data_IF_320369392159
#
_entry.id   IF_320369392159
#
_cell.length_a   1.000
_cell.length_b   1.000
_cell.length_c   1.000
_cell.angle_alpha   90.00
_cell.angle_beta   90.00
_cell.angle_gamma   90.00
#
_symmetry.space_group_name_H-M   'P 1'
#
loop_
_entity.id
_entity.type
_entity.pdbx_description
1 polymer ?
#
# COMPACT_ATOMS: atom_id res chain seq x y z
N UNK A 1 11.32 6.83 3.32
CA UNK A 1 11.20 5.69 4.22
C UNK A 1 12.59 4.89 3.82
N UNK A 2 12.43 4.64 2.19
CA UNK A 2 13.75 4.54 1.56
C UNK A 2 15.22 4.91 2.03
N UNK A 3 15.35 6.41 1.93
CA UNK A 3 16.72 6.89 2.32
C UNK A 3 17.37 6.98 3.74
N UNK A 4 16.08 6.66 4.56
CA UNK A 4 16.61 6.22 6.14
C UNK A 4 16.46 4.04 6.07
N UNK A 5 16.63 3.42 4.64
CA UNK A 5 17.03 2.46 5.00
C UNK A 5 15.47 1.65 5.34
N UNK A 6 14.29 2.13 5.34
CA UNK A 6 12.90 1.31 5.74
C UNK A 6 12.79 1.05 4.61
N UNK A 7 11.25 -0.10 4.71
CA UNK A 7 10.91 -0.94 3.84
C UNK A 7 9.31 -0.62 3.61
N UNK A 8 9.15 0.59 2.69
CA UNK A 8 7.81 0.83 2.07
C UNK A 8 7.02 0.14 1.98
N UNK A 9 5.84 -0.28 2.69
CA UNK A 9 4.29 -0.96 2.28
C UNK A 9 3.32 -0.29 2.19
N UNK A 10 1.79 -0.46 1.27
CA UNK A 10 1.02 0.45 1.80
C UNK A 10 -0.27 -1.05 1.94
N UNK A 11 -1.20 -0.49 2.14
CA UNK A 11 -2.36 -1.05 2.84
C UNK A 11 -3.48 -0.74 1.55
N UNK A 12 -4.08 -1.60 1.14
CA UNK A 12 -5.19 -1.43 0.01
C UNK A 12 -6.63 -1.59 0.37
N UNK A 13 -7.35 -0.69 -0.18
CA UNK A 13 -9.08 -1.32 0.32
C UNK A 13 -8.76 -2.08 -0.94
N UNK A 14 -9.49 -3.59 -1.38
CA UNK A 14 -9.60 -3.92 -2.28
C UNK A 14 -11.15 -4.39 -2.74
N UNK A 15 -11.99 -3.52 -2.12
CA UNK A 15 -13.57 -3.23 -2.08
C UNK A 15 -13.58 -2.24 -3.48
N UNK A 16 -12.90 -1.38 -3.48
CA UNK A 16 -13.07 -0.63 -4.26
C UNK A 16 -12.71 -0.60 -5.80
N UNK A 17 -13.34 0.03 -7.34
CA UNK A 17 -13.52 -0.07 -8.53
C UNK A 17 -11.85 -0.12 -8.87
N UNK A 18 -11.65 -0.62 -10.25
CA UNK A 18 -10.40 -0.39 -10.41
C UNK A 18 -9.15 -0.87 -10.26
N UNK A 19 -9.05 -1.81 -9.31
CA UNK A 19 -8.24 -2.29 -8.95
C UNK A 19 -7.60 -3.36 -9.39
N UNK A 20 -6.30 -3.94 -9.68
CA UNK A 20 -5.74 -5.00 -10.45
C UNK A 20 -4.60 -6.03 -9.30
N UNK A 21 -4.84 -6.41 -8.62
CA UNK A 21 -3.74 -7.49 -7.80
C UNK A 21 -4.07 -8.44 -7.91
N UNK A 22 -3.90 -9.53 -7.57
CA UNK A 22 -4.03 -11.28 -7.13
C UNK A 22 -4.60 -11.39 -6.56
N UNK A 23 -6.15 -11.91 -6.52
CA UNK A 23 -6.92 -12.00 -5.76
C UNK A 23 -6.81 -12.93 -4.22
N UNK A 24 -5.80 -14.13 -5.09
CA UNK A 24 -5.22 -15.02 -3.84
C UNK A 24 -4.57 -14.69 -2.78
N UNK A 25 -3.76 -13.17 -2.72
CA UNK A 25 -3.35 -12.29 -1.74
C UNK A 25 -4.62 -11.57 -1.01
N UNK A 26 -5.69 -11.18 -1.37
CA UNK A 26 -6.27 -10.21 -0.47
C UNK A 26 -6.85 -11.19 0.66
N UNK A 27 -6.56 -10.67 1.87
CA UNK A 27 -7.37 -11.25 3.21
C UNK A 27 -8.06 -9.81 3.63
N UNK A 28 -9.48 -10.58 4.23
CA UNK A 28 -10.58 -9.60 4.70
C UNK A 28 -10.75 -8.04 4.09
N UNK A 29 -10.80 -8.51 2.59
CA UNK A 29 -10.92 -7.34 1.38
C UNK A 29 -9.67 -6.49 1.48
N UNK A 30 -8.89 -6.90 1.83
CA UNK A 30 -7.57 -6.05 1.98
C UNK A 30 -6.31 -6.58 1.15
N UNK A 31 -5.18 -5.87 1.06
CA UNK A 31 -3.64 -6.35 0.52
C UNK A 31 -2.81 -5.17 0.90
N UNK A 32 -1.97 -6.08 1.57
CA UNK A 32 -0.80 -5.33 1.74
C UNK A 32 0.41 -5.72 0.46
N UNK A 33 1.31 -4.11 0.06
CA UNK A 33 2.00 -4.36 -1.37
C UNK A 33 3.05 -3.94 -0.38
N UNK A 34 4.03 -4.37 -1.17
CA UNK A 34 5.43 -3.68 -0.73
C UNK A 34 6.09 -3.06 -1.54
N UNK A 35 5.84 -1.41 -1.69
CA UNK A 35 6.44 -0.44 -2.90
C UNK A 35 7.70 -0.52 -3.23
N UNK A 36 8.85 -1.06 -2.42
CA UNK A 36 10.20 -0.90 -2.14
C UNK A 36 10.97 -0.84 -3.71
N UNK A 37 11.80 0.09 -4.23
CA UNK A 37 12.77 -0.23 -5.60
C UNK A 37 12.93 -1.41 -5.77
N UNK A 38 13.59 -1.91 -4.35
CA UNK A 38 13.98 -3.44 -4.94
C UNK A 38 13.12 -4.36 -4.98
N UNK A 39 11.49 -4.24 -4.70
CA UNK A 39 10.20 -5.47 -4.91
C UNK A 39 9.54 -4.97 -5.85
N UNK A 40 9.80 -4.00 -6.61
CA UNK A 40 8.64 -3.46 -7.72
C UNK A 40 10.02 -3.46 -8.77
N UNK A 41 9.07 -3.28 -9.89
CA UNK A 41 9.98 -3.48 -12.01
C UNK A 41 8.67 -2.36 -12.10
N UNK A 42 8.85 -1.00 -12.70
CA UNK A 42 8.48 0.10 -13.41
C UNK A 42 7.47 0.71 -12.33
N UNK A 43 8.06 0.97 -11.32
CA UNK A 43 7.07 1.60 -10.28
C UNK A 43 6.84 2.78 -10.64
N UNK A 44 5.26 3.11 -11.00
CA UNK A 44 4.64 4.22 -11.29
C UNK A 44 3.94 4.94 -10.30
N UNK A 45 3.85 6.53 -9.84
CA UNK A 45 3.30 6.79 -8.37
C UNK A 45 2.87 7.93 -9.35
N UNK A 46 1.64 8.12 -9.22
CA UNK A 46 0.69 9.54 -9.63
C UNK A 46 -0.06 9.88 -8.74
N UNK A 47 -0.45 10.98 -9.15
CA UNK A 47 -2.06 11.34 -8.44
C UNK A 47 -3.07 10.71 -8.51
N UNK A 48 -3.28 9.74 -9.60
CA UNK A 48 -4.37 8.93 -10.11
C UNK A 48 -4.07 6.97 -9.04
N UNK A 49 -3.14 6.52 -9.49
CA UNK A 49 -2.74 5.34 -9.24
C UNK A 49 -1.01 5.56 -8.89
N UNK A 50 -1.06 3.91 -8.37
CA UNK A 50 0.39 3.11 -7.74
C UNK A 50 0.35 2.13 -9.32
N UNK A 51 1.04 1.82 -9.76
CA UNK A 51 1.16 0.40 -10.83
C UNK A 51 2.60 0.65 -10.71
N UNK A 52 2.93 -1.11 -11.14
CA UNK A 52 4.44 -1.58 -11.05
C UNK A 52 4.54 -3.46 -11.01
N UNK A 53 5.41 -3.52 -11.76
CA UNK A 53 5.18 -5.22 -11.66
C UNK A 53 5.95 -5.87 -10.41
N UNK A 54 5.42 -6.39 -9.85
CA UNK A 54 6.18 -7.53 -8.93
C UNK A 54 5.95 -9.07 -8.32
N UNK A 55 6.57 -9.46 -8.16
CA UNK A 55 6.29 -11.41 -8.08
C UNK A 55 5.36 -11.77 -6.52
N UNK A 56 4.65 -12.42 -6.90
CA UNK A 56 3.76 -12.98 -6.04
C UNK A 56 4.07 -14.62 -6.37
N UNK A 57 4.68 -15.45 -5.18
CA UNK A 57 5.02 -16.92 -5.00
C UNK A 57 5.79 -17.07 -6.39
N UNK A 58 6.82 -16.36 -6.36
CA UNK A 58 7.52 -16.28 -7.99
C UNK A 58 6.84 -15.86 -8.98
N UNK A 59 5.84 -15.36 -9.05
CA UNK A 59 4.93 -15.60 -10.55
C UNK A 59 4.98 -13.80 -10.70
N UNK A 60 5.39 -13.23 -11.83
CA UNK A 60 5.32 -11.80 -12.07
C UNK A 60 4.25 -11.49 -12.46
N UNK A 61 3.69 -10.51 -11.74
CA UNK A 61 1.83 -9.96 -11.52
C UNK A 61 2.05 -8.37 -12.26
N UNK A 62 1.09 -8.17 -12.71
CA UNK A 62 1.10 -6.47 -12.83
C UNK A 62 -0.18 -5.92 -11.73
N UNK A 63 0.50 -5.12 -11.22
CA UNK A 63 -0.12 -4.07 -10.05
C UNK A 63 -0.89 -3.27 -10.90
N UNK A 64 -1.84 -2.43 -10.29
CA UNK A 64 -2.68 -1.11 -9.80
C UNK A 64 -3.49 -0.77 -9.34
N UNK A 65 -3.35 0.20 -8.42
CA UNK A 65 -4.27 0.81 -7.03
C UNK A 65 -4.57 1.93 -7.45
N UNK A 66 -5.66 2.43 -7.39
CA UNK A 66 -6.31 3.87 -7.79
C UNK A 66 -5.55 4.45 -6.32
N UNK A 67 -5.05 5.43 -5.95
CA UNK A 67 -4.83 6.33 -5.02
C UNK A 67 -6.50 6.26 -4.33
N UNK A 68 -7.41 6.46 -4.58
CA UNK A 68 -8.49 6.42 -3.74
C UNK A 68 -8.68 5.03 -2.93
N UNK A 69 -7.76 3.97 -3.17
CA UNK A 69 -7.93 2.85 -2.36
C UNK A 69 -6.76 2.47 -1.17
N UNK A 70 -5.37 3.44 -1.47
CA UNK A 70 -4.52 3.09 -0.60
C UNK A 70 -5.20 3.60 0.48
N UNK A 71 -5.06 3.09 1.46
CA UNK A 71 -5.50 3.37 2.77
C UNK A 71 -4.40 3.60 3.95
N UNK A 72 -3.04 3.16 4.11
CA UNK A 72 -1.95 3.52 4.51
C UNK A 72 -0.90 3.78 4.12
N UNK A 73 0.39 4.27 4.06
CA UNK A 73 1.91 3.64 3.83
C UNK A 73 2.42 3.58 5.27
N UNK A 74 2.81 2.38 5.25
CA UNK A 74 4.10 2.72 6.75
C UNK A 74 5.31 1.86 6.78
N UNK A 75 6.61 2.11 7.18
CA UNK A 75 7.70 0.78 6.89
C UNK A 75 8.03 -0.38 7.83
N UNK A 76 7.77 -0.77 7.00
CA UNK A 76 7.29 -2.48 7.53
C UNK A 76 8.39 -2.97 8.70
N UNK A 77 9.48 -2.44 8.99
CA UNK A 77 10.44 -2.55 10.37
C UNK A 77 9.67 -2.36 11.22
N UNK A 78 8.94 -0.62 11.62
CA UNK A 78 8.76 -0.89 12.83
C UNK A 78 6.93 -0.24 13.02
N UNK A 79 6.71 -0.64 11.58
CA UNK A 79 5.20 0.65 11.60
C UNK A 79 4.65 1.77 11.50
N UNK A 80 5.86 3.03 11.34
CA UNK A 80 5.54 4.06 11.09
C UNK A 80 5.54 4.48 10.01
N UNK A 81 4.50 5.35 9.94
CA UNK A 81 4.02 5.15 8.58
C UNK A 81 2.12 6.65 8.68
N UNK A 82 1.42 6.95 7.83
CA UNK A 82 0.43 7.68 7.77
C UNK A 82 -0.24 6.89 7.12
N UNK A 83 -1.58 7.35 8.05
CA UNK A 83 -2.84 6.96 7.32
C UNK A 83 -3.35 8.02 6.31
N UNK A 84 -4.12 7.52 5.67
CA UNK A 84 -4.65 8.51 4.21
C UNK A 84 -6.07 8.75 4.36
N UNK A 85 -6.71 10.08 5.16
CA UNK A 85 -7.62 10.05 5.24
C UNK A 85 -8.95 9.82 4.10
N UNK A 86 -9.96 9.37 4.07
CA UNK A 86 -11.06 9.48 2.80
C UNK A 86 -11.36 10.55 3.05
N UNK A 87 -11.05 11.63 1.74
CA UNK A 87 -12.21 12.77 1.47
C UNK A 87 -13.59 13.07 2.43
N UNK A 88 -14.40 12.62 2.56
CA UNK A 88 -15.40 12.11 3.67
C UNK A 88 -15.67 12.26 5.12
N UNK A 89 -14.18 12.10 5.46
CA UNK A 89 -13.84 12.08 6.96
C UNK A 89 -13.14 13.34 7.29
N UNK A 90 -13.70 14.61 8.42
CA UNK A 90 -12.77 15.16 9.15
C UNK A 90 -11.81 15.17 9.73
N UNK A 91 -10.62 15.60 9.20
CA UNK A 91 -9.54 15.56 9.72
C UNK A 91 -9.55 15.21 11.43
N UNK A 92 -9.38 13.53 11.55
CA UNK A 92 -9.27 13.58 12.93
C UNK A 92 -7.78 13.19 13.52
N UNK A 93 -6.97 13.91 13.98
CA UNK A 93 -5.83 14.01 14.83
C UNK A 93 -5.45 12.55 14.69
N UNK A 94 -4.38 12.69 14.06
CA UNK A 94 -3.02 11.58 14.02
C UNK A 94 -3.23 10.54 14.98
N UNK A 95 -3.83 8.98 14.53
CA UNK A 95 -3.79 8.40 15.37
C UNK A 95 -2.04 8.01 16.20
N UNK A 96 -1.73 7.94 17.41
CA UNK A 96 -0.60 7.19 17.62
C UNK A 96 -0.64 5.72 17.51
N UNK A 97 -0.72 4.88 16.57
CA UNK A 97 0.04 3.44 16.80
C UNK A 97 0.51 3.15 17.85
N UNK A 98 -0.20 2.80 18.88
CA UNK A 98 0.43 1.68 20.18
C UNK A 98 0.49 0.32 19.28
N UNK A 99 1.68 0.12 19.60
CA UNK A 99 2.45 -0.90 18.84
C UNK A 99 1.33 -2.41 19.37
N UNK A 100 1.13 -3.23 18.59
CA UNK A 100 0.38 -4.32 18.62
C UNK A 100 0.96 -5.53 19.52
N UNK A 101 0.67 -5.70 20.65
CA UNK A 101 1.81 -6.28 21.68
C UNK A 101 1.33 -8.12 21.05
#
# INVERSE_FOLDING_TARGET
MEDSGLTPHILVDCSKSDIIVPEQFIQQGKIVLNIATQATSNLVINNKSISFKARFDGKSQDIYVPISAVLTIYAAENGEGMFFENENQPAEKEPTLKILD
#
